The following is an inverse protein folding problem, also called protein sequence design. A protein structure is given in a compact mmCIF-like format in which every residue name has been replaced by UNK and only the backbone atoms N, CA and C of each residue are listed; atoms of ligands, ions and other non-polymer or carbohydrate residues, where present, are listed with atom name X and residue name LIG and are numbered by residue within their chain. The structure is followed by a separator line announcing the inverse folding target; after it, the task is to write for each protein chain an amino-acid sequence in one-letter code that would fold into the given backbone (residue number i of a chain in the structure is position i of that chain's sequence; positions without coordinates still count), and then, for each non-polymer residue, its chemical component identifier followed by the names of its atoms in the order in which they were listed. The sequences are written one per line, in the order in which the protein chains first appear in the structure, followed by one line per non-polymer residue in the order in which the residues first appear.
data_IF_244644316230
#
_entry.id   IF_244644316230
#
_cell.length_a   1.000
_cell.length_b   1.000
_cell.length_c   1.000
_cell.angle_alpha   90.00
_cell.angle_beta   90.00
_cell.angle_gamma   90.00
#
_symmetry.space_group_name_H-M   'P 1'
#
loop_
_entity.id
_entity.type
_entity.pdbx_description
1 polymer ?
#
# COMPACT_ATOMS: atom_id res chain seq x y z
N UNK A 1 15.31 4.29 -13.46
CA UNK A 1 14.58 4.34 -12.48
C UNK A 1 12.96 4.55 -12.77
N UNK A 2 12.27 3.49 -12.55
CA UNK A 2 11.07 3.66 -13.04
C UNK A 2 10.62 4.29 -11.56
N UNK A 3 10.05 5.56 -11.59
CA UNK A 3 9.05 6.39 -10.44
C UNK A 3 7.84 5.12 -10.03
N UNK A 4 7.69 5.25 -8.55
CA UNK A 4 6.54 4.88 -8.15
C UNK A 4 5.22 5.46 -8.60
N UNK A 5 3.93 4.45 -9.11
CA UNK A 5 2.73 5.38 -9.38
C UNK A 5 1.95 4.83 -8.43
N UNK A 6 1.44 5.84 -7.92
CA UNK A 6 0.76 6.30 -6.68
C UNK A 6 -0.83 6.67 -7.40
N UNK A 7 -1.83 6.38 -6.83
CA UNK A 7 -3.29 6.63 -7.03
C UNK A 7 -3.79 7.41 -5.73
N UNK A 8 -4.23 8.83 -6.38
CA UNK A 8 -4.45 9.72 -4.79
C UNK A 8 -5.90 10.09 -5.20
N UNK A 9 -6.39 9.94 -4.10
CA UNK A 9 -8.04 10.10 -4.17
C UNK A 9 -8.21 11.17 -2.95
N UNK A 10 -8.85 12.95 -3.49
CA UNK A 10 -9.43 13.23 -2.32
C UNK A 10 -10.29 14.78 -3.57
N UNK A 11 -11.43 14.74 -2.53
CA UNK A 11 -12.81 15.32 -3.11
C UNK A 11 -12.37 16.81 -2.92
N UNK A 12 -11.25 17.56 -1.67
CA UNK A 12 -11.21 18.36 -2.34
C UNK A 12 -9.65 19.04 -2.70
N UNK A 13 -10.16 19.57 -4.04
CA UNK A 13 -9.56 19.97 -5.40
C UNK A 13 -8.12 20.73 -4.87
N UNK A 14 -7.84 22.09 -3.84
CA UNK A 14 -7.12 22.29 -3.44
C UNK A 14 -5.53 21.67 -2.61
N UNK A 15 -6.63 21.16 -1.84
CA UNK A 15 -5.88 20.23 -0.54
C UNK A 15 -5.02 18.92 -1.66
N UNK A 16 -6.21 18.50 -2.54
CA UNK A 16 -5.73 17.37 -3.62
C UNK A 16 -4.32 17.78 -4.39
N UNK A 17 -4.28 19.43 -5.22
CA UNK A 17 -3.39 19.77 -5.98
C UNK A 17 -2.11 20.17 -5.23
N UNK A 18 -2.25 20.30 -4.26
CA UNK A 18 -1.03 20.80 -3.28
C UNK A 18 -0.38 19.81 -3.13
N UNK A 19 -0.95 18.84 -2.39
CA UNK A 19 -0.42 17.44 -2.18
C UNK A 19 -0.01 17.00 -3.11
N UNK A 20 -0.68 16.62 -4.52
CA UNK A 20 0.31 16.31 -5.91
C UNK A 20 1.25 16.75 -6.27
N UNK A 21 1.06 17.98 -5.65
CA UNK A 21 2.58 19.07 -6.69
C UNK A 21 3.41 18.63 -5.34
N UNK A 22 3.57 18.29 -4.55
CA UNK A 22 4.83 18.03 -3.62
C UNK A 22 5.02 16.51 -3.82
N UNK A 23 3.94 15.82 -3.94
CA UNK A 23 4.30 14.36 -4.44
C UNK A 23 5.34 13.95 -5.19
N UNK A 24 5.20 14.62 -6.28
CA UNK A 24 5.45 14.69 -7.71
C UNK A 24 6.94 15.47 -7.27
N UNK A 25 7.05 16.33 -6.88
CA UNK A 25 8.35 17.20 -6.57
C UNK A 25 9.43 15.86 -5.28
N UNK A 26 9.02 14.82 -5.14
CA UNK A 26 9.19 14.05 -4.61
C UNK A 26 9.85 12.87 -5.13
N UNK A 27 9.19 12.91 -6.40
CA UNK A 27 9.73 11.70 -7.48
C UNK A 27 8.47 11.01 -7.69
N UNK A 28 7.52 11.04 -7.14
CA UNK A 28 6.23 10.35 -7.81
C UNK A 28 5.58 10.44 -8.45
N UNK A 29 4.93 9.32 -9.52
CA UNK A 29 3.83 9.71 -10.21
C UNK A 29 2.38 9.48 -9.90
N UNK A 30 1.81 10.21 -9.89
CA UNK A 30 0.24 10.92 -9.17
C UNK A 30 -0.77 10.63 -10.14
N UNK A 31 -1.49 9.91 -10.10
CA UNK A 31 -2.92 9.67 -10.66
C UNK A 31 -3.56 10.54 -9.68
N UNK A 32 -4.33 11.81 -10.12
CA UNK A 32 -4.72 12.55 -8.49
C UNK A 32 -5.94 12.24 -9.06
N UNK A 33 -7.13 12.10 -8.34
CA UNK A 33 -8.95 12.22 -8.74
C UNK A 33 -9.54 12.74 -7.37
N UNK A 34 -10.52 13.49 -8.14
CA UNK A 34 -11.79 14.08 -6.77
C UNK A 34 -13.07 13.19 -6.56
N UNK A 35 -13.19 12.21 -7.18
CA UNK A 35 -14.11 10.89 -6.88
C UNK A 35 -13.61 9.57 -6.62
N UNK A 36 -14.46 9.09 -6.25
CA UNK A 36 -14.51 7.32 -6.57
C UNK A 36 -14.87 6.78 -7.91
N UNK A 37 -15.35 7.33 -8.49
CA UNK A 37 -15.74 7.12 -9.64
C UNK A 37 -14.73 6.42 -11.17
N UNK A 38 -14.75 5.06 -11.21
CA UNK A 38 -13.45 4.34 -12.39
C UNK A 38 -12.12 3.80 -11.12
N UNK A 39 -12.09 3.89 -9.91
CA UNK A 39 -11.32 3.16 -9.18
C UNK A 39 -11.17 1.94 -9.54
N UNK A 40 -11.75 1.16 -10.14
CA UNK A 40 -11.83 -0.10 -10.43
C UNK A 40 -11.23 -0.44 -11.56
N UNK A 41 -11.67 0.28 -12.52
CA UNK A 41 -10.96 -0.09 -14.07
C UNK A 41 -9.42 0.75 -14.29
N UNK A 42 -9.42 1.70 -13.09
CA UNK A 42 -8.08 2.36 -12.96
C UNK A 42 -7.20 1.49 -12.46
N UNK A 43 -7.45 0.64 -11.37
CA UNK A 43 -6.31 -0.23 -9.93
C UNK A 43 -6.11 -1.47 -11.59
N UNK A 44 -7.52 -2.02 -12.41
CA UNK A 44 -6.82 -2.76 -13.17
C UNK A 44 -5.84 -2.81 -14.27
N UNK A 45 -6.18 -1.19 -14.75
CA UNK A 45 -5.03 -0.91 -16.00
C UNK A 45 -3.96 -0.45 -15.64
N UNK A 46 -3.76 0.67 -14.50
CA UNK A 46 -2.34 0.98 -14.09
C UNK A 46 -1.35 0.10 -13.07
N UNK A 47 -2.43 -0.67 -12.59
CA UNK A 47 -1.86 -1.53 -11.60
C UNK A 47 -0.54 -0.73 -10.51
N UNK A 48 -1.32 0.37 -9.67
CA UNK A 48 -0.68 1.39 -9.16
C UNK A 48 0.42 0.08 -7.63
N UNK A 49 1.48 1.34 -7.45
CA UNK A 49 2.06 0.58 -6.32
C UNK A 49 1.74 1.00 -5.29
N UNK A 50 1.29 2.15 -4.69
CA UNK A 50 -0.02 2.56 -3.61
C UNK A 50 -0.95 3.18 -3.77
N UNK A 51 -2.10 3.31 -3.18
CA UNK A 51 -3.15 3.80 -3.10
C UNK A 51 -3.69 4.92 -1.92
N UNK A 52 -3.46 6.07 -2.29
CA UNK A 52 -4.05 7.13 -0.84
C UNK A 52 -6.00 7.16 -1.14
N UNK A 53 -6.10 7.28 -0.10
CA UNK A 53 -7.71 7.45 -0.10
C UNK A 53 -8.34 8.73 0.82
N UNK A 54 -9.24 9.50 1.08
CA UNK A 54 -9.83 9.83 1.98
C UNK A 54 -11.13 8.90 2.57
N UNK A 55 -11.62 8.89 3.93
CA UNK A 55 -12.37 7.87 4.25
C UNK A 55 -13.62 8.47 3.20
N UNK A 56 -13.95 10.03 3.48
CA UNK A 56 -15.30 10.02 2.35
C UNK A 56 -14.84 11.23 1.82
N UNK A 57 -15.06 10.48 0.37
CA UNK A 57 -15.45 11.66 -0.53
C UNK A 57 -16.68 11.37 -1.28
N UNK A 58 -17.22 13.33 -1.78
CA UNK A 58 -18.15 13.04 -2.27
C UNK A 58 -19.45 12.80 -1.77
N UNK A 59 -19.29 12.45 -0.09
CA UNK A 59 -20.49 11.98 0.63
C UNK A 59 -20.50 9.95 0.10
N UNK A 60 -18.86 9.88 -0.03
CA UNK A 60 -18.96 8.36 -0.27
C UNK A 60 -18.46 7.87 0.72
N UNK A 61 -18.34 6.55 1.94
CA UNK A 61 -17.23 5.97 2.32
C UNK A 61 -16.47 5.09 1.49
N UNK A 62 -15.25 5.85 1.45
CA UNK A 62 -13.97 4.76 0.71
C UNK A 62 -14.05 2.65 1.24
N UNK A 63 -14.84 3.14 2.91
CA UNK A 63 -14.52 1.78 3.58
C UNK A 63 -15.52 0.84 3.12
N UNK A 64 -16.64 1.48 2.68
CA UNK A 64 -17.59 0.31 1.86
C UNK A 64 -17.17 -0.47 -0.07
N UNK A 65 -15.95 -0.15 -0.35
CA UNK A 65 -15.09 -0.24 -1.43
C UNK A 65 -13.62 -1.29 -1.12
N UNK A 66 -13.16 -1.08 -0.02
CA UNK A 66 -11.93 -0.88 0.78
C UNK A 66 -12.17 -2.56 0.75
N UNK A 67 -12.69 -3.44 1.63
CA UNK A 67 -12.73 -4.81 1.10
C UNK A 67 -12.75 -5.77 -0.04
N UNK A 68 -13.45 -5.08 -0.90
CA UNK A 68 -13.26 -5.47 -2.43
C UNK A 68 -12.21 -5.24 -3.17
N UNK A 69 -11.60 -3.91 -2.72
CA UNK A 69 -9.98 -3.37 -3.95
C UNK A 69 -9.19 -4.44 -2.80
N UNK A 70 -8.97 -4.38 -1.25
CA UNK A 70 -8.27 -5.78 -0.54
C UNK A 70 -8.49 -7.12 -1.31
N UNK A 71 -9.81 -7.78 -1.10
CA UNK A 71 -9.52 -9.27 -1.73
C UNK A 71 -8.74 -9.42 -3.03
N UNK A 72 -9.33 -8.20 -4.13
CA UNK A 72 -8.54 -8.33 -5.70
C UNK A 72 -7.08 -7.62 -5.47
N UNK A 73 -6.52 -7.13 -4.56
CA UNK A 73 -5.27 -6.46 -4.49
C UNK A 73 -4.71 -6.66 -2.89
N UNK A 74 -4.33 -8.24 -2.76
CA UNK A 74 -3.87 -8.49 -1.47
C UNK A 74 -2.57 -7.42 -1.40
N UNK A 75 -1.73 -7.71 -2.23
CA UNK A 75 -0.38 -6.82 -1.48
C UNK A 75 -0.76 -5.27 -1.82
N UNK A 76 -1.64 -4.88 -2.19
CA UNK A 76 -1.79 -3.19 -2.42
C UNK A 76 -1.14 -2.36 -1.48
N UNK A 77 -0.38 -1.28 -0.78
CA UNK A 77 -0.88 -1.00 0.32
C UNK A 77 -1.74 0.31 0.18
N UNK A 78 -2.45 0.59 0.95
CA UNK A 78 -3.22 1.55 1.21
C UNK A 78 -2.85 2.40 2.12
N UNK A 79 -2.94 3.60 1.92
CA UNK A 79 -3.16 4.77 3.10
C UNK A 79 -4.75 5.78 3.20
N UNK A 80 -5.14 5.66 4.28
CA UNK A 80 -6.31 6.05 4.58
C UNK A 80 -5.94 7.25 5.05
N UNK A 81 -5.89 9.05 4.40
CA UNK A 81 -6.38 10.59 5.18
C UNK A 81 -7.05 11.02 5.47
N UNK A 82 -7.29 11.42 6.55
CA UNK A 82 -9.12 11.15 6.91
C UNK A 82 -8.89 12.82 8.34
N UNK A 83 -9.76 13.47 8.25
CA UNK A 83 -9.77 14.57 9.20
C UNK A 83 -10.58 13.84 10.39
N UNK A 84 -11.14 12.63 10.01
CA UNK A 84 -11.89 12.12 11.75
C UNK A 84 -10.94 11.17 12.18
N UNK A 85 -11.10 11.88 13.79
CA UNK A 85 -10.23 11.65 15.08
C UNK A 85 -11.01 10.66 15.76
N UNK A 86 -12.02 9.96 15.20
CA UNK A 86 -13.26 9.23 15.83
C UNK A 86 -12.28 7.66 15.76
N UNK A 87 -11.77 7.01 16.88
CA UNK A 87 -11.25 5.41 17.25
C UNK A 87 -11.97 4.39 16.56
N UNK A 88 -13.19 4.35 16.55
CA UNK A 88 -13.96 3.50 15.64
C UNK A 88 -13.78 3.30 14.52
N UNK A 89 -13.69 4.68 13.72
CA UNK A 89 -13.92 4.72 12.25
C UNK A 89 -12.30 4.16 11.95
N UNK A 90 -11.08 4.96 12.77
CA UNK A 90 -9.75 4.03 12.22
C UNK A 90 -9.42 2.91 12.56
N UNK A 91 -10.35 1.83 13.30
CA UNK A 91 -10.01 0.68 13.50
C UNK A 91 -10.92 -0.14 12.58
N UNK A 92 -12.33 0.30 11.74
CA UNK A 92 -12.53 0.21 10.59
C UNK A 92 -11.65 0.11 9.83
N UNK A 93 -11.21 1.58 9.72
CA UNK A 93 -10.29 1.52 8.20
C UNK A 93 -9.02 0.45 8.54
N UNK A 94 -8.64 -0.02 8.91
CA UNK A 94 -7.67 -1.13 9.30
C UNK A 94 -8.09 -2.69 9.25
N UNK A 95 -9.37 -2.63 9.50
CA UNK A 95 -10.31 -3.96 9.13
C UNK A 95 -10.90 -4.17 8.14
N UNK A 96 -11.04 -3.11 7.46
CA UNK A 96 -11.83 -3.22 5.88
C UNK A 96 -10.35 -3.28 4.93
N UNK A 97 -9.39 -3.19 5.52
CA UNK A 97 -7.62 -3.51 4.51
C UNK A 97 -6.73 -2.64 4.47
N UNK A 98 -6.90 -1.26 5.16
CA UNK A 98 -6.11 -0.35 5.49
C UNK A 98 -4.83 -0.51 5.91
N UNK A 99 -3.61 -0.41 5.25
CA UNK A 99 -2.50 -0.38 5.40
C UNK A 99 -1.95 0.68 6.61
N UNK A 100 -2.28 2.00 6.62
CA UNK A 100 -2.03 2.70 7.48
C UNK A 100 -3.16 3.85 7.44
N UNK A 101 -3.09 4.88 8.34
CA UNK A 101 -4.49 6.11 8.53
C UNK A 101 -3.50 7.01 9.17
N UNK A 102 -3.64 8.28 8.27
CA UNK A 102 -2.75 9.58 8.32
C UNK A 102 -3.80 10.33 8.69
N UNK A 103 -3.79 11.40 10.42
CA UNK A 103 -4.75 12.44 10.31
C UNK A 103 -4.48 13.79 9.66
N UNK A 104 -5.66 14.40 9.32
CA UNK A 104 -5.82 15.90 8.35
C UNK A 104 -6.08 16.60 9.80
N UNK A 105 -4.82 17.72 10.16
CA UNK A 105 -4.06 18.29 8.89
C UNK A 105 -2.79 17.52 9.02
N UNK A 106 -1.92 17.03 7.89
CA UNK A 106 -0.20 16.44 8.37
C UNK A 106 0.40 17.26 7.58
N UNK A 107 1.39 16.70 7.79
CA UNK A 107 2.61 17.61 7.19
C UNK A 107 3.12 16.53 5.90
N UNK A 108 3.37 17.13 4.74
CA UNK A 108 3.59 16.27 3.62
C UNK A 108 4.94 15.34 3.93
N UNK A 109 5.88 15.63 4.42
CA UNK A 109 7.19 14.83 5.04
C UNK A 109 6.18 13.29 5.74
N UNK A 110 5.65 13.61 6.44
CA UNK A 110 5.02 12.27 7.22
C UNK A 110 4.25 11.46 6.06
N UNK A 111 3.65 12.20 5.20
CA UNK A 111 3.19 11.46 4.26
C UNK A 111 3.91 10.77 3.16
N UNK A 112 5.23 11.33 3.15
CA UNK A 112 6.08 10.97 2.34
C UNK A 112 6.90 9.89 2.54
N UNK A 113 6.84 10.07 4.46
CA UNK A 113 7.77 8.86 5.44
C UNK A 113 6.95 7.49 5.17
N UNK A 114 5.51 7.53 5.18
CA UNK A 114 5.25 6.59 5.44
C UNK A 114 4.73 5.59 3.66
N UNK A 115 4.94 6.48 2.91
CA UNK A 115 4.09 5.71 1.38
C UNK A 115 5.84 5.40 0.96
N UNK A 116 6.74 5.84 1.50
CA UNK A 116 8.51 5.12 1.09
C UNK A 116 8.51 3.93 2.46
N UNK A 117 7.86 4.13 3.40
CA UNK A 117 7.89 2.95 4.03
C UNK A 117 7.15 1.60 3.76
N UNK A 118 6.20 2.18 3.23
CA UNK A 118 5.07 1.26 2.49
C UNK A 118 5.57 0.39 1.38
N UNK A 119 6.18 1.02 0.55
CA UNK A 119 6.73 0.31 -0.76
C UNK A 119 8.16 -0.22 -0.67
N UNK A 120 8.59 0.17 0.57
CA UNK A 120 10.16 -0.70 0.93
C UNK A 120 9.69 -2.08 1.48
N UNK A 121 8.63 -1.81 2.70
CA UNK A 121 8.06 -3.59 2.91
C UNK A 121 7.35 -4.00 2.13
N UNK A 122 6.86 -3.60 0.72
CA UNK A 122 6.49 -4.49 -0.42
C UNK A 122 7.19 -5.01 -1.49
N UNK A 123 8.44 -4.58 -1.09
CA UNK A 123 9.78 -4.17 -2.29
C UNK A 123 10.46 -5.94 -1.24
N UNK A 124 10.25 -5.89 0.19
CA UNK A 124 10.99 -6.78 0.60
C UNK A 124 9.93 -7.87 1.21
N UNK A 125 9.04 -8.48 0.13
CA UNK A 125 8.77 -9.60 0.20
C UNK A 125 9.00 -10.38 -0.92
N UNK A 126 9.80 -10.44 -0.90
CA UNK A 126 10.92 -11.34 -1.38
C UNK A 126 10.41 -12.67 -1.65
N UNK A 127 10.44 -12.93 -2.98
CA UNK A 127 10.01 -14.50 -3.55
C UNK A 127 10.13 -15.49 -1.82
N UNK A 128 9.54 -16.32 -1.76
CA UNK A 128 8.98 -16.89 -1.09
C UNK A 128 10.80 -18.48 -0.90
N UNK A 129 11.02 -18.50 -2.17
CA UNK A 129 11.86 -19.17 -2.44
C UNK A 129 13.16 -18.24 -3.34
N UNK A 130 14.21 -18.79 -2.41
CA UNK A 130 15.61 -18.22 -2.76
C UNK A 130 16.99 -19.36 -3.69
N UNK A 131 17.38 -18.82 -4.59
CA UNK A 131 18.09 -19.75 -5.06
C UNK A 131 19.69 -19.06 -4.70
N UNK A 132 20.56 -19.78 -3.76
CA UNK A 132 21.80 -19.45 -3.62
C UNK A 132 22.53 -20.71 -3.98
N UNK A 133 23.50 -20.32 -4.97
CA UNK A 133 24.32 -20.79 -6.10
C UNK A 133 23.56 -22.27 -6.31
N UNK A 134 23.18 -23.54 -5.76
CA UNK A 134 22.82 -24.61 -6.05
C UNK A 134 21.94 -24.82 -4.76
N UNK A 135 21.32 -24.44 -3.47
CA UNK A 135 20.46 -24.23 -2.84
C UNK A 135 19.38 -23.56 -3.09
N UNK A 136 18.27 -23.97 -2.54
CA UNK A 136 17.34 -22.71 -2.37
C UNK A 136 16.66 -23.06 -0.74
N UNK A 137 16.49 -21.48 -0.72
CA UNK A 137 15.92 -21.63 0.73
C UNK A 137 14.13 -21.02 0.72
N UNK A 138 13.70 -21.48 1.48
CA UNK A 138 12.12 -21.43 0.97
C UNK A 138 11.85 -20.32 2.86
N UNK A 139 11.81 -19.39 2.83
CA UNK A 139 11.58 -18.14 3.54
C UNK A 139 10.45 -18.32 4.94
N UNK A 140 9.76 -18.89 3.82
CA UNK A 140 7.83 -19.24 4.33
C UNK A 140 7.80 -19.94 5.05
N UNK A 141 8.77 -21.34 5.18
CA UNK A 141 8.51 -22.15 5.36
C UNK A 141 9.84 -22.73 6.42
N UNK A 142 11.01 -22.07 6.35
CA UNK A 142 12.04 -21.82 7.21
C UNK A 142 12.77 -23.16 6.82
N UNK A 143 13.00 -23.57 5.47
CA UNK A 143 13.41 -24.61 5.00
C UNK A 143 14.68 -24.16 4.08
N UNK A 144 15.68 -24.99 4.26
CA UNK A 144 16.59 -24.69 3.35
C UNK A 144 16.57 -26.42 2.44
N UNK A 145 16.71 -26.50 1.39
CA UNK A 145 16.66 -27.18 0.14
C UNK A 145 18.14 -27.42 -0.43
N UNK A 146 18.38 -28.78 -0.53
CA UNK A 146 19.72 -29.19 -0.85
C UNK A 146 19.63 -29.45 -2.63
N UNK A 147 20.16 -29.14 -3.26
CA UNK A 147 20.68 -29.85 -4.61
C UNK A 147 19.71 -31.23 -4.48
N UNK A 148 20.31 -32.10 -4.11
CA UNK A 148 19.64 -33.57 -3.62
C UNK A 148 18.10 -34.12 -3.51
N UNK A 149 17.86 -32.97 -3.22
CA UNK A 149 16.28 -32.70 -2.69
C UNK A 149 15.87 -32.72 -1.28
N UNK A 150 16.78 -33.18 -0.27
CA UNK A 150 17.46 -33.34 1.18
C UNK A 150 16.67 -31.90 1.37
N UNK A 151 16.03 -31.83 2.72
CA UNK A 151 15.41 -30.88 3.23
C UNK A 151 15.94 -31.01 4.39
N UNK A 152 16.03 -29.76 5.24
CA UNK A 152 16.97 -29.37 6.39
C UNK A 152 15.83 -28.41 7.04
N UNK A 153 15.26 -28.64 7.77
CA UNK A 153 13.87 -27.76 8.62
C UNK A 153 15.12 -26.79 9.57
N UNK A 154 14.59 -25.56 9.35
CA UNK A 154 15.80 -24.82 10.53
C UNK A 154 14.81 -24.77 11.74
N UNK A 155 15.24 -25.93 12.48
CA UNK A 155 14.43 -25.89 13.96
C UNK A 155 16.11 -25.52 14.74
N UNK A 156 16.67 -24.25 14.47
CA UNK A 156 17.06 -23.37 14.95
C UNK A 156 16.70 -22.61 16.54
N UNK A 157 16.33 -23.39 17.56
CA UNK A 157 15.98 -22.27 18.28
C UNK A 157 17.28 -21.96 19.21
N UNK A 158 17.32 -20.59 19.01
CA UNK A 158 18.55 -19.93 19.55
C UNK A 158 17.75 -19.38 21.01
#
# INVERSE_FOLDING_TARGET
MTNSKLIYIEDDQILGNLITQALVDYGFEIDFRTTLNGLQESLASMLPDLLILDIEVNNQSCLDILPAIRSQYPQLPIIIASSHTNGAKIVRSYDAGANHYIKKPYDVTELVFQIQNLLQQSEKQLPAIWKIGTYQVDTAKHLLIYPDERILSSTYKC
#
